data_IF_522091857690
#
_entry.id   IF_522091857690
#
_cell.length_a   1.000
_cell.length_b   1.000
_cell.length_c   1.000
_cell.angle_alpha   90.00
_cell.angle_beta   90.00
_cell.angle_gamma   90.00
#
_symmetry.space_group_name_H-M   'P 1'
#
loop_
_entity.id
_entity.type
_entity.pdbx_description
1 polymer ?
#
# COMPACT_ATOMS: atom_id res chain seq x y z
N UNK A 1 5.95 -13.05 -3.54
CA UNK A 1 5.86 -11.35 -4.36
C UNK A 1 7.28 -10.95 -3.59
N UNK A 2 7.96 -10.40 -4.74
CA UNK A 2 8.90 -9.29 -3.95
C UNK A 2 8.56 -7.91 -3.88
N UNK A 3 8.87 -7.32 -3.09
CA UNK A 3 8.03 -5.51 -2.77
C UNK A 3 9.56 -5.06 -3.62
N UNK A 4 9.63 -4.19 -4.48
CA UNK A 4 10.25 -3.27 -5.21
C UNK A 4 9.69 -1.31 -5.05
N UNK A 5 8.65 -1.08 -4.51
CA UNK A 5 7.70 -0.45 -4.68
C UNK A 5 8.30 0.91 -4.85
N UNK A 6 9.82 1.33 -4.32
CA UNK A 6 10.59 2.93 -4.16
C UNK A 6 10.53 3.58 -5.48
N UNK A 7 10.78 4.47 -5.36
CA UNK A 7 11.17 5.53 -6.38
C UNK A 7 12.77 5.72 -7.00
N UNK A 8 13.23 5.48 -7.49
CA UNK A 8 14.47 4.65 -8.09
C UNK A 8 15.53 5.86 -8.72
N UNK A 9 16.55 6.79 -8.00
CA UNK A 9 17.14 7.75 -8.81
C UNK A 9 18.12 7.09 -10.12
N UNK A 10 18.51 8.15 -11.35
CA UNK A 10 19.63 7.40 -12.06
C UNK A 10 20.84 6.36 -11.83
N UNK A 11 21.11 7.17 -10.33
CA UNK A 11 22.42 6.48 -9.65
C UNK A 11 21.99 5.26 -8.89
N UNK A 12 21.27 4.70 -8.98
CA UNK A 12 20.42 3.22 -8.62
C UNK A 12 19.97 2.22 -9.68
N UNK A 13 19.64 2.99 -10.89
CA UNK A 13 18.83 1.77 -11.94
C UNK A 13 20.05 0.75 -12.30
N UNK A 14 21.48 0.95 -12.32
CA UNK A 14 21.90 -0.03 -12.44
C UNK A 14 22.11 -1.62 -11.28
N UNK A 15 21.74 -1.03 -10.10
CA UNK A 15 21.84 -2.28 -9.39
C UNK A 15 20.53 -2.29 -9.32
N UNK A 16 19.65 -1.38 -9.39
CA UNK A 16 17.67 -2.06 -9.56
C UNK A 16 18.02 -3.34 -10.39
N UNK A 17 18.77 -3.26 -11.79
CA UNK A 17 18.72 -3.91 -12.77
C UNK A 17 19.17 -5.73 -12.52
N UNK A 18 20.21 -5.26 -11.63
CA UNK A 18 21.11 -6.48 -10.88
C UNK A 18 19.98 -6.99 -9.77
N UNK A 19 19.54 -6.34 -9.29
CA UNK A 19 18.60 -6.98 -8.46
C UNK A 19 17.41 -7.94 -9.16
N UNK A 20 16.83 -7.64 -10.06
CA UNK A 20 15.67 -8.15 -11.07
C UNK A 20 16.28 -9.38 -11.35
N UNK A 21 17.53 -9.23 -11.62
CA UNK A 21 18.02 -10.04 -12.64
C UNK A 21 18.15 -11.55 -11.51
N UNK A 22 18.61 -11.21 -10.36
CA UNK A 22 18.28 -12.13 -8.76
C UNK A 22 17.48 -12.83 -8.85
N UNK A 23 16.44 -11.92 -8.64
CA UNK A 23 15.16 -12.06 -8.52
C UNK A 23 14.09 -13.17 -9.43
N UNK A 24 14.82 -12.74 -10.56
CA UNK A 24 14.35 -13.97 -11.69
C UNK A 24 14.77 -15.25 -11.80
N UNK A 25 16.77 -15.27 -11.14
CA UNK A 25 16.95 -16.70 -10.88
C UNK A 25 16.56 -17.51 -9.99
N UNK A 26 16.27 -16.30 -8.62
CA UNK A 26 15.57 -17.62 -7.08
C UNK A 26 14.30 -17.83 -7.54
N UNK A 27 13.69 -17.16 -8.84
CA UNK A 27 12.48 -18.56 -9.26
C UNK A 27 11.10 -17.57 -8.94
N UNK A 28 10.97 -15.77 -8.22
CA UNK A 28 9.87 -15.55 -7.54
C UNK A 28 8.21 -15.31 -9.00
N UNK A 29 7.19 -15.72 -8.14
CA UNK A 29 6.15 -15.28 -8.87
C UNK A 29 5.89 -14.24 -9.22
N UNK A 30 6.05 -13.17 -8.42
CA UNK A 30 6.27 -11.89 -9.20
C UNK A 30 6.75 -10.92 -8.26
N UNK A 31 7.24 -9.17 -8.75
CA UNK A 31 7.40 -8.20 -8.54
C UNK A 31 6.73 -6.98 -8.05
N UNK A 32 6.43 -6.42 -6.81
CA UNK A 32 5.48 -5.26 -7.02
C UNK A 32 6.24 -3.85 -6.94
N UNK A 33 6.31 -3.26 -8.15
CA UNK A 33 6.85 -1.84 -8.27
C UNK A 33 5.82 -0.68 -8.57
N UNK A 34 6.26 0.29 -8.14
CA UNK A 34 6.25 1.53 -8.58
C UNK A 34 6.69 2.55 -9.18
N UNK A 35 7.63 2.39 -9.57
CA UNK A 35 8.48 3.10 -10.62
C UNK A 35 8.33 3.18 -12.35
N UNK A 36 7.87 3.86 -13.18
CA UNK A 36 7.94 3.26 -13.69
C UNK A 36 9.29 3.30 -14.79
N UNK A 37 10.73 3.86 -14.28
CA UNK A 37 11.61 3.44 -14.94
C UNK A 37 12.11 1.97 -14.69
N UNK A 38 12.02 1.41 -13.50
CA UNK A 38 12.19 0.36 -13.10
C UNK A 38 11.09 -0.25 -14.24
N UNK A 39 9.81 0.06 -14.57
CA UNK A 39 9.43 -1.06 -15.20
C UNK A 39 9.96 -1.18 -16.78
N UNK A 40 10.41 -0.18 -17.41
CA UNK A 40 11.64 -0.03 -18.37
C UNK A 40 12.94 -1.01 -18.42
N UNK A 41 13.32 -1.05 -17.20
CA UNK A 41 14.25 -2.22 -16.65
C UNK A 41 13.95 -3.52 -17.25
N UNK A 42 12.99 -3.73 -15.96
CA UNK A 42 12.45 -5.25 -16.10
C UNK A 42 11.96 -5.40 -17.75
N UNK A 43 11.41 -4.63 -18.13
CA UNK A 43 10.89 -5.05 -19.83
C UNK A 43 12.31 -5.40 -20.62
N UNK A 44 13.39 -4.89 -20.53
CA UNK A 44 14.72 -5.01 -21.34
C UNK A 44 15.19 -6.43 -20.97
N UNK A 45 14.84 -6.85 -19.54
CA UNK A 45 14.51 -8.37 -19.39
C UNK A 45 13.53 -9.49 -19.27
N UNK A 46 12.54 -9.15 -20.33
CA UNK A 46 11.54 -9.37 -20.98
C UNK A 46 10.70 -10.76 -19.44
N UNK A 47 10.18 -9.45 -18.15
CA UNK A 47 9.68 -9.33 -17.33
C UNK A 47 8.46 -9.03 -17.11
N UNK A 48 7.57 -8.18 -17.83
CA UNK A 48 7.03 -7.90 -17.63
C UNK A 48 5.27 -8.42 -17.15
N UNK A 49 5.67 -10.00 -17.57
CA UNK A 49 4.46 -10.72 -17.26
C UNK A 49 4.28 -11.41 -15.69
N UNK A 50 5.57 -10.68 -14.79
CA UNK A 50 5.67 -10.85 -13.78
C UNK A 50 5.59 -9.38 -12.74
N UNK A 51 5.22 -8.85 -13.63
CA UNK A 51 5.36 -7.21 -12.60
C UNK A 51 4.23 -7.08 -12.10
N UNK A 52 3.78 -6.16 -11.63
CA UNK A 52 2.44 -6.20 -10.43
C UNK A 52 3.05 -4.63 -10.30
N UNK A 53 1.61 -3.07 -10.82
CA UNK A 53 2.07 -1.91 -10.56
C UNK A 53 1.17 -1.29 -9.56
N UNK A 54 1.72 -1.10 -8.42
CA UNK A 54 1.38 -0.80 -7.33
C UNK A 54 2.12 0.71 -6.47
N UNK A 55 1.46 1.48 -7.61
CA UNK A 55 1.97 3.08 -6.78
C UNK A 55 1.12 3.53 -5.81
N UNK A 56 1.04 2.87 -4.86
CA UNK A 56 0.16 3.43 -3.68
C UNK A 56 -1.35 4.20 -4.28
N UNK A 57 -1.48 4.84 -4.43
CA UNK A 57 -2.29 5.77 -4.00
C UNK A 57 -2.78 6.25 -5.43
N UNK A 58 -2.09 6.56 -6.79
CA UNK A 58 -1.97 7.37 -7.94
C UNK A 58 -3.40 6.09 -8.70
N UNK A 59 -3.44 4.71 -9.37
CA UNK A 59 -4.33 4.29 -9.74
C UNK A 59 -6.27 4.29 -9.60
N UNK A 60 -6.33 5.52 -10.18
CA UNK A 60 -7.32 6.01 -9.84
C UNK A 60 -8.51 6.01 -10.90
N UNK A 61 -8.44 5.50 -11.94
CA UNK A 61 -9.09 5.47 -12.94
C UNK A 61 -9.46 3.49 -13.62
N UNK A 62 -10.00 3.37 -14.39
CA UNK A 62 -10.37 2.23 -15.40
C UNK A 62 -9.00 2.46 -16.41
N UNK A 63 -9.24 3.74 -16.85
CA UNK A 63 -8.25 3.78 -18.38
C UNK A 63 -6.58 3.69 -17.61
N UNK A 64 -6.18 4.31 -16.61
CA UNK A 64 -4.92 4.35 -15.84
C UNK A 64 -4.82 2.66 -15.57
N UNK A 65 -6.01 2.14 -15.28
CA UNK A 65 -5.63 0.14 -14.80
C UNK A 65 -5.25 -0.05 -16.21
N UNK A 66 -6.39 0.09 -17.01
CA UNK A 66 -6.28 -0.65 -18.77
C UNK A 66 -4.70 0.06 -19.19
N UNK A 67 -4.23 0.78 -19.20
CA UNK A 67 -2.64 1.37 -20.06
C UNK A 67 -1.91 0.60 -18.99
N UNK A 68 -1.93 0.18 -17.28
CA UNK A 68 -0.64 -0.38 -17.36
C UNK A 68 -0.56 -2.20 -17.79
N UNK A 69 -2.00 -2.56 -17.37
CA UNK A 69 -2.44 -4.17 -17.90
C UNK A 69 -1.51 -4.46 -19.69
N UNK A 70 -2.03 -3.22 -20.43
CA UNK A 70 -2.13 -3.08 -21.93
C UNK A 70 -0.16 -3.32 -22.07
N UNK A 71 0.43 -2.54 -20.90
CA UNK A 71 2.24 -2.77 -21.75
C UNK A 71 2.59 -4.09 -21.08
N UNK A 72 2.17 -5.26 -20.51
CA UNK A 72 2.13 -6.50 -20.32
C UNK A 72 2.62 -6.73 -19.22
N UNK A 73 1.82 -6.04 -18.21
CA UNK A 73 2.23 -6.51 -16.57
C UNK A 73 1.12 -7.18 -16.10
N UNK A 74 1.66 -7.82 -15.27
CA UNK A 74 0.87 -9.24 -14.45
C UNK A 74 -0.57 -8.95 -13.68
N UNK A 75 -0.59 -7.73 -13.14
CA UNK A 75 -1.64 -6.89 -12.13
C UNK A 75 -1.31 -4.75 -12.23
N UNK A 76 -2.11 -4.54 -11.97
CA UNK A 76 -2.20 -3.27 -11.09
C UNK A 76 -2.83 -3.23 -9.21
N UNK A 77 -2.71 -2.28 -9.25
CA UNK A 77 -3.01 -2.35 -7.48
C UNK A 77 -3.97 -0.63 -8.08
N UNK A 78 -5.43 -1.14 -7.33
CA UNK A 78 -6.16 0.33 -7.44
C UNK A 78 -6.01 0.69 -6.08
N UNK A 79 -5.96 2.40 -6.05
CA UNK A 79 -6.00 3.11 -5.40
C UNK A 79 -7.68 2.36 -3.94
N UNK A 80 -6.61 2.88 -2.69
CA UNK A 80 -7.81 2.51 -2.12
C UNK A 80 -8.04 3.50 -0.79
N UNK A 81 -7.91 4.70 -1.86
CA UNK A 81 -8.25 5.92 -0.99
C UNK A 81 -9.84 6.37 -2.19
N UNK A 82 -10.36 5.87 -2.74
CA UNK A 82 -11.63 5.52 -3.34
C UNK A 82 -12.60 5.49 -2.62
N UNK A 83 -13.72 5.70 -3.32
CA UNK A 83 -14.96 5.26 -3.05
C UNK A 83 -15.15 4.21 -3.43
N UNK A 84 -15.82 2.97 -2.26
CA UNK A 84 -16.22 1.64 -2.88
C UNK A 84 -16.59 1.78 -4.32
N UNK A 85 -17.86 2.51 -4.32
CA UNK A 85 -18.29 2.82 -6.25
C UNK A 85 -17.34 2.89 -6.95
N UNK A 86 -16.54 3.37 -6.84
CA UNK A 86 -15.30 3.84 -7.62
C UNK A 86 -14.39 2.55 -8.07
N UNK A 87 -14.24 2.01 -6.57
CA UNK A 87 -13.21 0.63 -6.78
C UNK A 87 -13.95 -0.31 -7.64
N UNK A 88 -15.26 -0.92 -7.21
CA UNK A 88 -15.90 -1.61 -7.60
C UNK A 88 -16.11 -1.33 -9.62
N UNK A 89 -16.29 -0.36 -9.66
CA UNK A 89 -16.39 0.26 -11.41
C UNK A 89 -14.93 0.10 -11.98
N UNK A 90 -13.86 0.69 -11.51
CA UNK A 90 -12.41 -0.52 -12.27
C UNK A 90 -12.30 -1.43 -12.07
N UNK A 91 -12.48 -2.17 -10.72
CA UNK A 91 -12.25 -3.49 -10.56
C UNK A 91 -12.99 -4.38 -11.91
N UNK A 92 -14.04 -4.30 -11.89
CA UNK A 92 -15.08 -5.10 -12.99
C UNK A 92 -15.20 -4.39 -14.54
N UNK A 93 -14.30 -3.19 -14.95
CA UNK A 93 -13.74 -2.87 -15.70
C UNK A 93 -12.25 -3.45 -16.23
N UNK A 94 -11.49 -4.43 -15.57
CA UNK A 94 -10.40 -5.07 -15.68
C UNK A 94 -9.82 -6.15 -15.28
N UNK A 95 -9.30 -6.78 -15.46
CA UNK A 95 -8.78 -7.70 -15.56
C UNK A 95 -7.29 -8.42 -14.47
N UNK A 96 -7.12 -9.22 -13.48
CA UNK A 96 -5.66 -8.92 -12.97
C UNK A 96 -5.47 -7.99 -11.68
N UNK A 97 -6.26 -7.52 -11.15
CA UNK A 97 -6.15 -6.32 -10.00
C UNK A 97 -6.09 -6.66 -8.70
N UNK A 98 -5.78 -6.28 -7.98
CA UNK A 98 -5.63 -5.61 -6.47
C UNK A 98 -5.93 -4.73 -5.98
N UNK A 99 -5.82 -4.88 -4.39
CA UNK A 99 -6.14 -3.64 -3.77
C UNK A 99 -5.34 -3.49 -2.10
N UNK A 100 -5.35 -2.71 -1.41
CA UNK A 100 -4.98 -2.83 0.22
C UNK A 100 -6.27 -2.91 0.89
N UNK A 101 -5.79 -3.53 1.83
CA UNK A 101 -7.30 -4.35 2.41
C UNK A 101 -6.98 -3.48 3.83
N UNK A 102 -5.91 -3.98 4.60
CA UNK A 102 -5.18 -3.94 5.81
C UNK A 102 -4.20 -2.83 5.50
N UNK A 103 -3.82 -2.11 7.05
CA UNK A 103 -2.99 -1.02 7.16
C UNK A 103 -3.14 0.12 7.41
N UNK A 104 -1.64 0.85 7.76
CA UNK A 104 -1.40 2.23 7.45
C UNK A 104 -1.99 2.61 5.74
N UNK A 105 -2.13 3.80 5.58
CA UNK A 105 -2.46 4.04 4.11
C UNK A 105 -1.18 5.01 3.76
N UNK A 106 -0.26 5.11 2.71
CA UNK A 106 0.66 5.93 2.55
C UNK A 106 -0.03 7.37 2.06
N UNK A 107 0.37 8.21 2.89
CA UNK A 107 -0.67 9.47 2.10
C UNK A 107 0.54 10.15 1.31
N UNK A 108 1.91 10.31 1.76
CA UNK A 108 3.02 11.31 1.58
C UNK A 108 4.15 10.72 1.08
N UNK A 109 4.96 10.77 0.63
CA UNK A 109 6.41 10.36 0.16
C UNK A 109 7.40 11.78 -0.45
N UNK A 110 8.34 11.94 0.23
CA UNK A 110 9.60 12.98 0.08
C UNK A 110 10.64 12.13 -0.37
N UNK A 111 11.24 12.35 -1.22
CA UNK A 111 12.51 12.44 -1.40
C UNK A 111 13.64 13.18 -0.44
N UNK A 112 13.37 14.12 -0.34
CA UNK A 112 13.79 15.33 0.98
C UNK A 112 13.88 14.47 2.47
N UNK A 113 15.06 14.69 2.99
CA UNK A 113 15.59 14.24 4.78
C UNK A 113 14.38 15.23 5.58
N UNK A 114 13.12 15.23 5.05
CA UNK A 114 12.55 16.45 6.01
C UNK A 114 12.43 15.98 7.59
N UNK A 115 12.87 15.01 8.06
CA UNK A 115 12.91 14.66 9.74
C UNK A 115 13.89 15.27 9.97
N UNK A 116 15.49 14.58 9.16
CA UNK A 116 17.26 15.04 9.19
C UNK A 116 16.88 16.13 9.46
N UNK A 117 16.57 16.96 8.85
CA UNK A 117 16.62 18.45 7.76
C UNK A 117 16.14 19.67 9.76
N UNK A 118 14.62 18.91 9.85
CA UNK A 118 13.78 19.45 10.93
C UNK A 118 14.27 19.06 12.17
N UNK A 119 15.33 17.82 12.90
CA UNK A 119 16.27 17.45 13.92
C UNK A 119 17.35 18.38 13.84
N UNK A 120 18.07 19.23 12.63
CA UNK A 120 19.07 20.07 12.86
C UNK A 120 18.94 21.55 12.99
N UNK A 121 17.73 21.61 12.30
CA UNK A 121 16.73 23.24 12.57
C UNK A 121 16.61 23.08 14.19
N UNK A 122 15.72 22.51 14.81
CA UNK A 122 15.05 22.26 16.04
C UNK A 122 16.45 21.76 17.04
N UNK A 123 17.43 21.74 16.77
CA UNK A 123 18.37 20.79 17.86
C UNK A 123 18.17 19.69 18.80
N UNK A 124 17.47 19.12 17.90
CA UNK A 124 17.08 17.54 18.95
C UNK A 124 18.39 16.74 18.38
N UNK A 125 18.79 16.38 19.98
CA UNK A 125 19.94 15.09 19.99
C UNK A 125 19.21 13.62 19.61
N UNK A 126 18.05 12.86 19.80
CA UNK A 126 18.04 12.23 19.35
C UNK A 126 17.13 12.59 17.82
N UNK A 127 18.40 10.68 17.24
CA UNK A 127 17.99 11.05 16.01
C UNK A 127 16.48 10.60 15.81
N UNK A 128 16.39 11.03 14.36
CA UNK A 128 14.48 10.88 14.00
C UNK A 128 14.67 10.51 12.86
N UNK A 129 16.25 9.56 11.65
CA UNK A 129 16.30 9.00 11.12
C UNK A 129 16.00 7.65 11.71
N UNK A 130 15.55 6.80 10.89
CA UNK A 130 14.95 5.15 10.81
C UNK A 130 14.48 5.05 12.58
N UNK A 131 13.61 6.59 13.15
CA UNK A 131 13.34 5.99 13.72
C UNK A 131 11.89 5.60 13.65
N UNK A 132 10.65 4.34 13.81
CA UNK A 132 10.47 4.21 13.95
C UNK A 132 8.47 4.39 14.92
N UNK A 133 8.89 5.23 16.09
CA UNK A 133 8.26 5.91 16.74
C UNK A 133 7.53 7.40 16.83
N UNK A 134 7.68 8.02 15.53
CA UNK A 134 7.82 9.04 15.33
C UNK A 134 6.16 9.80 14.58
N UNK A 135 5.23 10.51 15.07
CA UNK A 135 3.81 10.50 14.48
C UNK A 135 4.23 12.31 14.56
N UNK A 136 3.42 12.31 13.79
CA UNK A 136 2.91 13.94 13.28
C UNK A 136 1.65 14.03 13.57
N UNK A 137 1.28 15.28 14.28
CA UNK A 137 -0.31 15.50 14.48
C UNK A 137 -0.48 17.32 14.12
N UNK A 138 -1.46 17.06 13.38
CA UNK A 138 -1.91 18.69 12.42
C UNK A 138 -3.01 19.36 14.14
N UNK A 139 -2.31 20.30 13.76
CA UNK A 139 -3.09 21.62 14.85
C UNK A 139 -4.61 21.61 15.22
N UNK A 140 -5.21 20.80 13.88
CA UNK A 140 -6.53 20.83 13.63
C UNK A 140 -7.76 19.85 13.99
N UNK A 141 -6.33 18.66 14.09
CA UNK A 141 -7.19 17.14 14.11
C UNK A 141 -6.63 16.35 15.11
N UNK A 142 -6.85 15.50 15.82
CA UNK A 142 -6.34 15.07 17.13
C UNK A 142 -5.51 13.51 16.79
N UNK A 143 -5.82 12.64 15.38
CA UNK A 143 -5.02 11.84 14.77
C UNK A 143 -3.94 12.04 14.90
N UNK A 144 -3.11 10.92 14.89
CA UNK A 144 -1.52 10.90 15.01
C UNK A 144 -1.19 9.98 13.79
N UNK A 145 -0.46 10.80 13.13
CA UNK A 145 -0.10 10.15 11.51
C UNK A 145 1.40 9.48 11.77
N UNK A 146 1.73 8.30 11.40
CA UNK A 146 3.09 7.65 11.63
C UNK A 146 3.82 8.48 10.65
N UNK A 147 5.31 8.38 10.97
CA UNK A 147 6.15 9.20 10.27
C UNK A 147 7.27 8.30 9.99
N UNK A 148 8.16 8.26 8.92
CA UNK A 148 9.08 7.65 8.60
C UNK A 148 10.01 8.04 7.91
N UNK A 149 11.21 8.41 7.79
CA UNK A 149 12.88 8.56 7.21
C UNK A 149 13.46 7.53 6.95
N UNK A 150 13.55 7.02 5.81
CA UNK A 150 15.29 6.46 5.97
C UNK A 150 15.65 6.47 4.22
N UNK A 151 16.53 5.94 3.71
CA UNK A 151 17.27 6.04 2.29
C UNK A 151 16.02 6.57 0.84
N UNK A 152 15.20 6.51 1.15
CA UNK A 152 14.33 6.12 0.39
C UNK A 152 13.47 7.40 -0.03
N UNK A 153 13.48 8.05 1.64
CA UNK A 153 13.07 9.70 2.05
C UNK A 153 12.15 9.47 2.83
N UNK A 154 11.03 10.24 3.30
CA UNK A 154 10.33 10.43 4.26
C UNK A 154 9.01 9.75 4.02
N UNK A 155 8.01 9.16 4.64
CA UNK A 155 7.19 9.07 4.72
C UNK A 155 6.31 9.49 5.39
N UNK A 156 4.43 9.72 5.12
CA UNK A 156 4.04 9.80 6.02
C UNK A 156 2.81 9.15 5.83
N UNK A 157 1.72 8.47 7.13
CA UNK A 157 0.54 7.18 7.18
C UNK A 157 -0.31 8.12 7.13
N UNK A 158 -1.75 7.45 7.38
CA UNK A 158 -2.89 8.07 7.90
C UNK A 158 -2.57 8.00 9.15
N UNK A 159 -3.39 8.55 9.73
CA UNK A 159 -3.99 9.04 11.44
C UNK A 159 -5.23 7.30 11.58
N UNK A 160 -5.00 6.51 10.82
CA UNK A 160 -5.69 5.30 10.94
C UNK A 160 -5.71 4.29 10.52
N UNK A 161 -5.95 3.13 10.61
CA UNK A 161 -5.86 1.70 10.16
C UNK A 161 -6.99 1.28 9.13
N UNK A 162 -6.90 1.27 8.11
CA UNK A 162 -7.73 0.79 6.86
C UNK A 162 -7.99 -0.86 7.51
N UNK A 163 -9.57 -0.93 7.15
CA UNK A 163 -10.01 -1.88 7.73
C UNK A 163 -10.81 -2.33 6.26
N UNK A 164 -10.93 -3.72 5.48
CA UNK A 164 -11.85 -4.14 5.07
C UNK A 164 -12.93 -5.05 4.61
N UNK A 165 -13.18 -5.96 5.92
CA UNK A 165 -13.57 -6.71 6.36
C UNK A 165 -14.95 -6.77 5.90
N UNK A 166 -16.06 -6.13 5.85
CA UNK A 166 -17.38 -5.84 5.18
C UNK A 166 -16.88 -5.72 3.94
N UNK A 167 -16.01 -5.46 2.82
CA UNK A 167 -15.74 -5.19 1.40
C UNK A 167 -15.11 -5.77 0.69
N UNK A 168 -14.74 -7.54 1.81
CA UNK A 168 -13.31 -8.26 0.87
C UNK A 168 -15.19 -8.98 -0.07
N UNK A 169 -16.20 -9.25 0.51
CA UNK A 169 -16.77 -9.84 -0.46
C UNK A 169 -17.32 -9.32 -1.76
N UNK A 170 -17.77 -8.16 -1.69
CA UNK A 170 -17.76 -7.27 -2.53
C UNK A 170 -16.59 -6.61 -4.22
N UNK A 171 -16.04 -6.55 -3.11
CA UNK A 171 -14.28 -6.66 -4.17
C UNK A 171 -14.15 -7.96 -4.72
N UNK A 172 -14.17 -9.30 -4.22
CA UNK A 172 -14.09 -10.54 -5.03
C UNK A 172 -15.12 -10.45 -5.87
N UNK A 173 -15.96 -10.22 -5.62
CA UNK A 173 -17.39 -10.26 -6.93
C UNK A 173 -17.25 -9.15 -7.74
N UNK A 174 -16.71 -8.15 -7.43
CA UNK A 174 -15.75 -7.15 -8.56
C UNK A 174 -14.96 -7.50 -9.47
N UNK A 175 -14.09 -8.62 -8.83
CA UNK A 175 -12.91 -9.36 -9.59
C UNK A 175 -11.76 -8.82 -9.45
N UNK A 176 -11.79 -8.06 -8.27
CA UNK A 176 -10.08 -8.29 -7.36
C UNK A 176 -9.89 -8.91 -6.58
N UNK A 177 -8.65 -9.77 -7.55
CA UNK A 177 -7.77 -11.27 -7.35
C UNK A 177 -6.81 -11.15 -6.39
N UNK A 178 -6.29 -9.69 -5.63
CA UNK A 178 -5.31 -9.96 -5.16
C UNK A 178 -5.76 -8.85 -3.61
N UNK A 179 -5.67 -9.14 -2.46
CA UNK A 179 -6.27 -8.43 -1.27
C UNK A 179 -4.66 -8.25 -0.27
N UNK A 180 -4.03 -7.02 -0.52
CA UNK A 180 -2.89 -6.85 0.33
C UNK A 180 -2.82 -6.01 1.78
N UNK A 181 -2.14 -6.87 2.34
CA UNK A 181 -2.12 -6.15 3.99
C UNK A 181 -0.46 -5.91 4.18
N UNK A 182 -0.71 -4.44 5.06
CA UNK A 182 0.67 -3.80 5.02
C UNK A 182 0.77 -4.04 6.72
N UNK A 183 1.54 -4.23 7.21
CA UNK A 183 2.07 -4.25 9.30
C UNK A 183 2.86 -3.31 9.31
N UNK A 184 3.10 -2.77 9.00
CA UNK A 184 3.86 -1.39 9.21
C UNK A 184 3.12 -0.91 9.93
N UNK A 185 3.66 -0.14 11.84
CA UNK A 185 3.15 0.06 12.28
C UNK A 185 2.05 -0.75 13.36
N UNK A 186 1.42 -1.63 12.81
CA UNK A 186 0.77 -2.97 13.73
C UNK A 186 1.42 -3.91 14.75
N UNK A 187 0.78 -3.59 15.62
CA UNK A 187 1.08 -4.63 16.48
C UNK A 187 1.01 -6.03 16.13
N UNK A 188 2.00 -7.22 16.12
CA UNK A 188 2.20 -8.39 15.08
C UNK A 188 0.91 -9.20 15.47
N UNK A 189 0.46 -9.29 16.75
CA UNK A 189 -0.56 -10.03 17.61
C UNK A 189 -1.62 -9.58 16.54
N UNK A 190 -1.82 -8.10 16.38
CA UNK A 190 -3.01 -7.95 15.95
C UNK A 190 -3.04 -8.14 14.20
N UNK A 191 -2.08 -8.19 13.48
CA UNK A 191 -1.65 -8.56 11.96
C UNK A 191 -2.28 -9.80 12.17
N UNK A 192 -1.11 -10.72 12.67
CA UNK A 192 -1.67 -11.97 12.67
C UNK A 192 -3.21 -12.43 12.89
N UNK A 193 -4.31 -11.71 13.73
CA UNK A 193 -5.37 -12.21 14.28
C UNK A 193 -6.35 -11.22 12.66
N UNK A 194 -5.97 -10.31 12.20
CA UNK A 194 -6.54 -9.46 11.07
C UNK A 194 -6.15 -10.44 9.62
N UNK A 195 -5.47 -11.08 9.69
CA UNK A 195 -4.76 -12.40 8.54
C UNK A 195 -6.02 -13.41 8.76
N UNK A 196 -5.99 -14.34 9.58
CA UNK A 196 -6.82 -15.05 10.24
C UNK A 196 -8.18 -14.92 9.89
N UNK A 197 -9.09 -13.32 10.20
CA UNK A 197 -10.13 -12.85 10.13
C UNK A 197 -10.31 -12.61 8.69
N UNK A 198 -9.03 -12.44 8.53
CA UNK A 198 -9.63 -11.51 6.38
C UNK A 198 -9.75 -13.52 6.07
N UNK A 199 -8.81 -13.94 6.05
CA UNK A 199 -9.47 -15.44 5.72
C UNK A 199 -10.81 -15.87 6.02
N UNK A 200 -10.98 -16.21 7.37
CA UNK A 200 -12.61 -16.56 7.64
C UNK A 200 -13.39 -15.65 6.58
N UNK A 201 -13.57 -14.24 6.42
CA UNK A 201 -14.29 -13.71 5.60
C UNK A 201 -14.55 -14.23 4.22
N UNK A 202 -13.21 -14.68 3.19
CA UNK A 202 -12.83 -15.16 2.09
C UNK A 202 -13.61 -16.49 2.30
N UNK A 203 -13.61 -17.59 3.88
CA UNK A 203 -14.36 -18.70 3.91
C UNK A 203 -15.76 -18.59 3.77
N UNK A 204 -16.20 -17.62 3.87
CA UNK A 204 -17.71 -17.23 4.35
C UNK A 204 -18.52 -16.59 5.28
N UNK A 205 -17.54 -16.16 6.54
CA UNK A 205 -18.24 -15.62 6.97
C UNK A 205 -18.13 -14.26 7.03
N UNK A 206 -19.34 -13.95 8.10
CA UNK A 206 -20.18 -12.40 8.03
C UNK A 206 -19.13 -11.15 8.00
N UNK A 207 -18.51 -10.47 7.10
CA UNK A 207 -17.16 -9.19 7.31
C UNK A 207 -17.94 -8.31 8.40
N UNK A 208 -19.04 -8.01 8.66
CA UNK A 208 -19.27 -7.11 9.54
C UNK A 208 -19.08 -7.72 10.54
N UNK A 209 -19.45 -9.06 11.21
CA UNK A 209 -19.45 -9.55 12.66
C UNK A 209 -18.13 -9.54 12.77
N UNK A 210 -17.04 -10.26 12.11
CA UNK A 210 -15.99 -10.41 12.36
C UNK A 210 -15.06 -8.89 12.75
N UNK A 211 -15.27 -7.91 11.90
CA UNK A 211 -15.17 -6.05 12.17
C UNK A 211 -15.08 -6.10 13.75
N UNK A 212 -16.77 -6.15 14.00
CA UNK A 212 -17.02 -5.70 15.40
C UNK A 212 -15.70 -6.98 16.33
N UNK A 213 -15.50 -7.58 15.93
CA UNK A 213 -14.71 -8.80 16.81
C UNK A 213 -13.25 -8.36 17.14
N UNK A 214 -13.19 -7.64 16.08
CA UNK A 214 -11.61 -7.17 15.73
C UNK A 214 -11.50 -6.30 16.24
N UNK A 215 -12.23 -5.35 15.67
CA UNK A 215 -12.09 -3.68 17.05
C UNK A 215 -12.67 -4.25 18.44
N UNK A 216 -13.56 -4.60 19.05
CA UNK A 216 -13.68 -4.71 20.34
C UNK A 216 -12.58 -5.43 20.84
N UNK A 217 -11.46 -5.96 20.02
CA UNK A 217 -10.28 -7.09 20.84
C UNK A 217 -8.94 -6.22 20.50
N UNK A 218 -9.19 -5.04 20.03
CA UNK A 218 -7.78 -4.14 18.82
C UNK A 218 -8.24 -2.71 19.40
N UNK A 219 -9.10 -2.32 20.72
CA UNK A 219 -9.44 -0.94 20.84
C UNK A 219 -8.76 0.35 20.88
N UNK A 220 -7.38 0.03 21.10
CA UNK A 220 -6.63 0.84 20.82
C UNK A 220 -6.33 1.29 19.31
N UNK A 221 -6.13 0.26 18.31
CA UNK A 221 -6.18 1.01 16.78
C UNK A 221 -7.11 1.42 16.50
N UNK A 222 -6.67 1.93 16.17
CA UNK A 222 -7.38 3.78 15.64
C UNK A 222 -8.38 3.09 13.83
N UNK A 223 -8.82 1.96 13.96
CA UNK A 223 -9.79 1.46 12.55
C UNK A 223 -10.58 1.93 12.25
N UNK A 224 -10.93 2.26 10.29
CA UNK A 224 -11.72 3.06 9.97
C UNK A 224 -11.70 1.97 8.57
N UNK A 225 -12.95 2.30 8.34
CA UNK A 225 -13.05 1.92 6.29
C UNK A 225 -12.54 2.97 5.54
N UNK A 226 -11.69 3.98 6.20
CA UNK A 226 -11.08 4.61 5.12
C UNK A 226 -12.32 5.64 4.65
N UNK A 227 -11.80 5.92 3.48
CA UNK A 227 -12.52 6.61 2.18
C UNK A 227 -13.54 5.89 1.57
N UNK A 228 -14.05 4.57 1.72
CA UNK A 228 -15.29 3.81 0.92
C UNK A 228 -16.57 4.48 1.20
N UNK A 229 -16.59 5.35 2.26
CA UNK A 229 -18.28 5.47 2.07
C UNK A 229 -18.26 7.16 1.70
N UNK A 230 -16.76 7.95 1.41
CA UNK A 230 -17.11 9.23 1.22
C UNK A 230 -15.31 9.50 0.26
N UNK A 231 -16.06 10.30 -0.44
CA UNK A 231 -15.29 11.07 -1.78
C UNK A 231 -14.17 12.10 -0.84
N UNK A 232 -13.02 11.12 -1.03
CA UNK A 232 -11.60 12.13 -1.02
C UNK A 232 -11.55 13.67 -1.70
N UNK A 233 -11.68 13.77 -2.90
CA UNK A 233 -11.64 14.66 -3.75
C UNK A 233 -13.15 15.54 -3.95
N UNK A 234 -13.17 16.33 -3.40
CA UNK A 234 -14.62 17.14 -3.99
C UNK A 234 -14.34 18.74 -4.86
#
# INVERSE_FOLDING_TARGET
FVLMNRLFPQSEIKHAQQELKQLLEMGVDGIIIADPGLYQVAKELSLEDKLIYSPETLVTSAEDAKFWLSTGMYSVNISPLLTEEEILKIASSVRHCGIQVFGYLLMSISKRPLLTAYQEVANIEEPLHHNHHLYLREQKRDGMMPAYENEAGMMIYTDFVQESFAWLEPFSNAGIQRFEMYGNYIPQAALLDAIRMYRHVLDGEDGESVRKEFVSKYPELPVSDGYYGQKTIR
#
